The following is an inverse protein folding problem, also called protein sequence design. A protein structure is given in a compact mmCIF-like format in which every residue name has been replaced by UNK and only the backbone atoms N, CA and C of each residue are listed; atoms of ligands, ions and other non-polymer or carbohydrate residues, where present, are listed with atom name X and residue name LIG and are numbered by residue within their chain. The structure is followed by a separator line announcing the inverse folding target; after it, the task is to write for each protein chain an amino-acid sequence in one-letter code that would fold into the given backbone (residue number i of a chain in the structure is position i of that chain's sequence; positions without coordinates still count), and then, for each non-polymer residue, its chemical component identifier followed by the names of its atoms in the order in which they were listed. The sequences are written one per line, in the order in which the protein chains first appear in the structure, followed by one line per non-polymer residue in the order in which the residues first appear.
data_IF_271713498964
#
_entry.id   IF_271713498964
#
_cell.length_a   1.000
_cell.length_b   1.000
_cell.length_c   1.000
_cell.angle_alpha   90.00
_cell.angle_beta   90.00
_cell.angle_gamma   90.00
#
_symmetry.space_group_name_H-M   'P 1'
#
loop_
_entity.id
_entity.type
_entity.pdbx_description
1 polymer ?
#
# COMPACT_ATOMS: atom_id res chain seq x y z
N UNK A 1 -19.65 8.41 22.15
CA UNK A 1 -18.28 7.67 22.00
C UNK A 1 -17.64 8.73 21.04
N UNK A 2 -16.60 9.02 21.46
CA UNK A 2 -15.59 10.03 21.02
C UNK A 2 -14.98 9.02 20.57
N UNK A 3 -14.59 8.92 19.00
CA UNK A 3 -13.77 8.13 18.57
C UNK A 3 -12.60 9.27 17.95
N UNK A 4 -11.79 8.36 19.25
CA UNK A 4 -10.01 9.12 18.97
C UNK A 4 -9.64 8.83 17.89
N UNK A 5 -8.78 9.63 17.04
CA UNK A 5 -8.12 9.48 15.52
C UNK A 5 -6.92 8.81 15.85
N UNK A 6 -6.40 7.84 15.43
CA UNK A 6 -5.05 7.31 16.24
C UNK A 6 -3.86 7.96 15.49
N UNK A 7 -3.13 8.07 16.48
CA UNK A 7 -2.04 9.08 16.44
C UNK A 7 -0.86 8.41 15.69
N UNK A 8 -0.55 8.49 14.43
CA UNK A 8 0.50 7.65 13.85
C UNK A 8 1.95 8.83 14.00
N UNK A 9 2.74 8.03 14.64
CA UNK A 9 4.03 8.51 15.59
C UNK A 9 5.16 8.08 14.31
N UNK A 10 4.98 7.30 13.53
CA UNK A 10 5.38 6.49 12.61
C UNK A 10 4.87 6.27 11.13
N UNK A 11 5.26 6.64 9.65
CA UNK A 11 4.89 6.58 8.59
C UNK A 11 5.07 5.24 8.50
N UNK A 12 4.63 4.85 6.93
CA UNK A 12 4.85 2.99 6.26
C UNK A 12 6.33 2.79 6.14
N UNK A 13 7.04 1.85 6.39
CA UNK A 13 8.26 1.24 6.84
C UNK A 13 8.95 1.77 7.44
N UNK A 14 8.44 2.00 8.80
CA UNK A 14 8.96 2.55 9.95
C UNK A 14 9.86 3.80 9.71
N UNK A 15 9.64 4.58 8.52
CA UNK A 15 10.03 6.30 8.41
C UNK A 15 9.79 7.03 9.08
N UNK A 16 11.02 8.01 9.79
CA UNK A 16 9.98 9.68 10.46
C UNK A 16 9.27 9.77 9.78
N UNK A 17 7.93 10.32 10.20
CA UNK A 17 6.89 10.66 9.78
C UNK A 17 7.02 11.93 8.73
N UNK A 18 7.92 13.03 8.99
CA UNK A 18 8.01 14.02 7.88
C UNK A 18 8.88 13.20 6.62
N UNK A 19 10.18 12.57 6.50
CA UNK A 19 10.45 11.33 5.51
C UNK A 19 9.49 10.89 4.62
N UNK A 20 8.29 9.75 5.25
CA UNK A 20 7.76 9.92 4.98
C UNK A 20 6.87 10.67 3.73
N UNK A 21 6.18 11.85 4.40
CA UNK A 21 5.45 13.17 3.34
C UNK A 21 6.64 13.74 2.66
N UNK A 22 8.00 13.65 2.68
CA UNK A 22 8.70 13.92 1.74
C UNK A 22 8.90 12.91 0.37
N UNK A 23 9.15 11.74 0.73
CA UNK A 23 9.19 10.52 -0.16
C UNK A 23 7.43 10.95 -0.98
N UNK A 24 6.56 10.54 0.02
CA UNK A 24 5.59 10.54 -0.82
C UNK A 24 5.22 11.92 -1.88
N UNK A 25 5.63 13.00 -1.61
CA UNK A 25 5.19 14.64 -2.20
C UNK A 25 6.45 14.58 -3.03
N UNK A 26 7.47 13.77 -2.97
CA UNK A 26 8.36 14.25 -4.61
C UNK A 26 7.71 12.51 -5.25
N UNK A 27 7.76 11.49 -4.59
CA UNK A 27 6.57 10.72 -5.72
C UNK A 27 5.61 11.36 -6.56
N UNK A 28 4.49 11.74 -5.64
CA UNK A 28 3.17 12.60 -6.33
C UNK A 28 3.82 13.45 -7.57
N UNK A 29 5.04 14.19 -6.93
CA UNK A 29 5.15 15.19 -8.17
C UNK A 29 5.58 14.64 -9.32
N UNK A 30 6.65 13.62 -8.81
CA UNK A 30 7.25 13.12 -10.34
C UNK A 30 6.15 12.49 -11.23
N UNK A 31 5.17 11.80 -10.23
CA UNK A 31 3.95 11.54 -11.58
C UNK A 31 3.02 12.31 -11.96
N UNK A 32 2.70 13.18 -11.17
CA UNK A 32 1.72 14.64 -11.86
C UNK A 32 2.69 15.12 -13.05
N UNK A 33 3.66 15.18 -13.27
CA UNK A 33 4.38 15.63 -13.90
C UNK A 33 4.53 15.15 -15.44
N UNK A 34 5.05 13.64 -15.09
CA UNK A 34 4.92 12.49 -15.72
C UNK A 34 3.34 12.11 -17.00
N UNK A 35 3.00 13.12 -16.20
CA UNK A 35 1.22 12.51 -16.76
C UNK A 35 1.22 13.45 -17.60
N UNK A 36 1.66 15.13 -17.59
CA UNK A 36 1.02 15.97 -17.57
C UNK A 36 1.99 16.13 -19.44
N UNK A 37 3.22 15.62 -18.93
CA UNK A 37 4.02 15.40 -19.97
C UNK A 37 3.57 14.20 -21.54
N UNK A 38 3.03 13.16 -20.67
CA UNK A 38 2.18 12.37 -21.27
C UNK A 38 0.76 12.72 -22.21
N UNK A 39 0.06 13.39 -21.45
CA UNK A 39 -1.40 13.97 -21.96
C UNK A 39 -0.74 15.20 -23.03
N UNK A 40 0.18 15.59 -22.63
CA UNK A 40 0.86 16.71 -23.79
C UNK A 40 1.29 16.08 -25.22
N UNK A 41 1.76 15.30 -24.92
CA UNK A 41 2.48 14.43 -26.22
C UNK A 41 1.10 13.83 -26.67
N UNK A 42 0.28 12.93 -26.13
CA UNK A 42 -0.60 12.49 -26.34
C UNK A 42 -2.08 13.50 -27.14
N UNK A 43 -1.60 14.59 -26.47
CA UNK A 43 -3.09 16.09 -27.49
C UNK A 43 -2.18 16.18 -28.71
N UNK A 44 -0.61 16.24 -28.91
CA UNK A 44 -0.22 16.82 -30.43
C UNK A 44 -0.68 16.25 -31.49
N UNK A 45 -1.93 17.27 -32.15
CA UNK A 45 -2.40 17.30 -33.21
C UNK A 45 -3.90 16.58 -33.10
N UNK A 46 -4.30 16.81 -31.84
CA UNK A 46 -5.81 16.52 -31.96
C UNK A 46 -6.22 17.63 -31.36
N UNK A 47 -7.63 18.25 -32.28
CA UNK A 47 -8.33 19.10 -31.62
C UNK A 47 -8.73 19.22 -30.00
N UNK A 48 -8.09 20.12 -29.28
CA UNK A 48 -8.30 20.41 -27.82
C UNK A 48 -9.91 20.39 -27.45
N UNK A 49 -11.11 20.28 -28.00
CA UNK A 49 -12.13 20.13 -27.58
C UNK A 49 -12.21 18.74 -27.88
N UNK A 50 -11.94 18.12 -28.71
CA UNK A 50 -12.31 16.21 -27.85
C UNK A 50 -12.49 15.90 -26.76
N UNK A 51 -13.45 14.65 -26.57
CA UNK A 51 -13.43 14.55 -25.18
C UNK A 51 -12.29 13.46 -25.10
N UNK A 52 -11.50 13.22 -23.85
CA UNK A 52 -10.46 12.23 -23.37
C UNK A 52 -10.64 12.02 -21.72
N UNK A 53 -10.81 10.56 -22.27
CA UNK A 53 -10.76 9.59 -20.95
C UNK A 53 -9.10 10.01 -20.12
N UNK A 54 -9.03 10.79 -19.24
CA UNK A 54 -8.18 11.02 -17.76
C UNK A 54 -8.28 10.63 -16.92
N UNK A 55 -7.28 10.22 -15.93
CA UNK A 55 -7.86 9.19 -14.66
C UNK A 55 -6.84 10.62 -13.45
N UNK A 56 -7.65 11.42 -13.09
CA UNK A 56 -7.30 11.69 -11.76
C UNK A 56 -7.48 11.09 -10.42
N UNK A 57 -6.65 11.26 -9.66
CA UNK A 57 -6.97 10.72 -8.34
C UNK A 57 -7.47 9.38 -8.07
N UNK A 58 -6.97 8.63 -9.31
CA UNK A 58 -7.72 6.92 -9.55
C UNK A 58 -8.92 7.24 -9.99
N UNK A 59 -9.82 8.29 -10.19
CA UNK A 59 -11.03 8.03 -10.71
C UNK A 59 -11.23 8.81 -12.41
N UNK A 60 -11.62 8.12 -13.14
CA UNK A 60 -11.96 8.18 -14.45
C UNK A 60 -12.48 9.12 -15.00
N UNK A 61 -12.07 10.95 -15.76
CA UNK A 61 -13.02 11.64 -16.15
C UNK A 61 -12.85 11.64 -17.54
N UNK A 62 -14.30 11.90 -18.11
CA UNK A 62 -14.33 11.77 -19.24
C UNK A 62 -14.77 13.60 -19.83
N UNK A 63 -13.56 13.95 -19.62
CA UNK A 63 -13.79 15.57 -19.84
C UNK A 63 -13.04 16.42 -21.01
N UNK A 64 -13.45 17.47 -21.20
CA UNK A 64 -12.15 18.54 -22.57
C UNK A 64 -10.63 18.40 -21.97
N UNK A 65 -9.83 18.15 -22.48
CA UNK A 65 -8.20 18.12 -22.80
C UNK A 65 -7.90 19.15 -21.52
N UNK A 66 -8.19 20.43 -21.51
CA UNK A 66 -7.94 21.13 -20.79
C UNK A 66 -8.07 20.73 -19.46
N UNK A 67 -8.99 20.57 -18.98
CA UNK A 67 -9.38 20.63 -17.57
C UNK A 67 -8.71 19.48 -16.93
N UNK A 68 -8.20 18.29 -17.53
CA UNK A 68 -7.30 17.34 -16.86
C UNK A 68 -5.80 17.87 -16.48
N UNK A 69 -5.69 18.81 -17.84
CA UNK A 69 -3.71 19.79 -17.38
C UNK A 69 -4.45 20.65 -16.36
N UNK A 70 -5.34 21.16 -16.76
CA UNK A 70 -5.23 22.21 -15.10
C UNK A 70 -5.17 21.82 -13.78
N UNK A 71 -6.14 20.77 -13.86
CA UNK A 71 -6.29 19.59 -12.28
C UNK A 71 -4.60 19.35 -11.86
N UNK A 72 -4.13 18.90 -12.65
CA UNK A 72 -2.77 18.44 -12.27
C UNK A 72 -1.70 19.33 -12.54
N UNK A 73 -1.74 20.58 -13.34
CA UNK A 73 -1.05 21.73 -12.72
C UNK A 73 -0.90 22.73 -11.47
N UNK A 74 -2.57 22.65 -10.82
CA UNK A 74 -2.85 22.62 -9.67
C UNK A 74 -2.22 21.77 -8.55
N UNK A 75 -2.04 20.34 -8.90
CA UNK A 75 -1.62 19.28 -7.78
C UNK A 75 0.15 19.53 -7.69
N UNK A 76 0.75 19.92 -8.90
CA UNK A 76 1.99 20.44 -9.02
C UNK A 76 2.32 21.19 -8.01
N UNK A 77 1.67 22.68 -8.51
CA UNK A 77 1.91 23.59 -7.53
C UNK A 77 2.02 23.28 -5.95
N UNK A 78 0.53 22.17 -5.77
CA UNK A 78 0.30 22.05 -4.51
C UNK A 78 1.35 21.19 -3.67
N UNK A 79 1.76 20.04 -4.56
CA UNK A 79 2.95 19.35 -4.06
C UNK A 79 4.21 20.10 -4.15
N UNK A 80 4.41 20.56 -4.63
CA UNK A 80 5.64 22.00 -4.38
C UNK A 80 5.61 22.69 -2.89
N UNK A 81 4.62 23.23 -3.09
CA UNK A 81 4.19 24.06 -1.51
C UNK A 81 4.04 22.99 -0.37
N UNK A 82 3.72 21.47 -0.28
CA UNK A 82 3.73 20.32 0.64
C UNK A 82 5.09 20.56 0.89
N UNK A 83 6.02 19.84 -0.12
CA UNK A 83 7.52 19.66 0.05
C UNK A 83 8.20 21.04 0.52
N UNK A 84 7.88 22.13 0.28
CA UNK A 84 8.72 23.45 0.67
C UNK A 84 8.04 23.50 2.11
N UNK A 85 7.08 23.52 2.60
CA UNK A 85 5.75 23.60 3.75
C UNK A 85 6.99 22.37 4.88
N UNK A 86 7.21 20.71 4.72
CA UNK A 86 7.65 20.30 5.17
C UNK A 86 9.44 20.03 5.30
N UNK A 87 10.19 20.53 4.28
CA UNK A 87 11.44 20.94 4.76
C UNK A 87 11.80 22.04 5.34
N UNK A 88 11.22 23.24 5.35
CA UNK A 88 11.04 24.50 6.28
C UNK A 88 10.43 24.56 7.75
N UNK A 89 9.75 23.31 7.74
CA UNK A 89 9.15 23.06 8.84
C UNK A 89 7.91 24.33 8.67
N UNK A 90 7.73 25.01 7.89
CA UNK A 90 6.25 25.56 8.20
C UNK A 90 4.71 25.36 8.30
N UNK A 91 4.33 25.71 9.35
CA UNK A 91 3.03 24.87 9.40
C UNK A 91 1.80 25.71 8.39
N UNK A 92 2.02 26.61 8.19
CA UNK A 92 0.94 27.55 7.09
C UNK A 92 0.64 26.82 6.09
N UNK A 93 2.15 26.29 5.17
CA UNK A 93 1.90 25.64 3.89
C UNK A 93 1.54 24.22 3.86
N UNK A 94 1.70 23.41 5.06
CA UNK A 94 1.36 22.15 5.59
C UNK A 94 0.02 22.63 5.16
N UNK A 95 -0.55 23.28 6.02
CA UNK A 95 -1.98 23.50 6.44
C UNK A 95 -2.66 23.78 5.03
N UNK A 96 -2.58 24.66 5.07
CA UNK A 96 -2.36 25.30 3.28
C UNK A 96 -3.16 23.33 1.99
N UNK A 97 -2.30 22.66 2.03
CA UNK A 97 -1.89 21.69 0.98
C UNK A 97 -2.82 20.83 2.12
N UNK A 98 -2.98 20.65 2.88
CA UNK A 98 -4.00 19.57 4.09
C UNK A 98 -5.74 20.26 3.53
N UNK A 99 -5.97 22.05 3.27
CA UNK A 99 -7.18 21.89 2.82
C UNK A 99 -7.50 21.44 1.48
N UNK A 100 -6.59 21.62 0.91
CA UNK A 100 -6.73 21.55 -0.97
C UNK A 100 -6.49 20.07 -1.09
N UNK A 101 -6.10 19.24 -0.28
CA UNK A 101 -6.26 17.70 0.09
C UNK A 101 -7.35 17.28 0.05
N UNK A 102 -8.16 17.49 1.29
CA UNK A 102 -9.11 17.24 1.63
C UNK A 102 -10.67 17.91 0.35
N UNK A 103 -10.24 18.92 -0.32
CA UNK A 103 -11.38 19.31 -1.09
C UNK A 103 -11.40 18.94 -2.27
N UNK A 104 -10.16 18.35 -2.84
CA UNK A 104 -10.10 17.77 -4.28
C UNK A 104 -10.26 15.64 -3.58
N UNK A 105 -9.77 15.38 -2.87
CA UNK A 105 -10.51 14.44 -2.49
C UNK A 105 -12.19 13.76 -2.05
N UNK A 106 -12.62 15.43 -1.67
CA UNK A 106 -14.19 15.01 -1.48
C UNK A 106 -14.97 15.18 -3.09
N UNK A 107 -14.16 16.03 -3.90
CA UNK A 107 -14.27 16.36 -5.13
C UNK A 107 -13.96 15.07 -5.89
N UNK A 108 -13.30 14.59 -5.98
CA UNK A 108 -12.71 12.73 -6.92
C UNK A 108 -13.90 11.96 -6.37
N UNK A 109 -14.33 12.02 -4.71
CA UNK A 109 -15.56 11.31 -4.45
C UNK A 109 -16.74 11.16 -5.13
N UNK A 110 -17.25 12.41 -5.21
CA UNK A 110 -18.22 12.89 -5.83
C UNK A 110 -18.83 12.68 -7.21
N UNK A 111 -17.33 13.07 -8.02
CA UNK A 111 -17.07 12.57 -9.19
C UNK A 111 -17.10 11.46 -9.32
N UNK A 112 -16.34 10.40 -8.56
CA UNK A 112 -16.83 9.08 -8.91
C UNK A 112 -18.39 8.55 -8.52
N UNK A 113 -19.18 8.79 -7.80
CA UNK A 113 -20.18 8.49 -7.27
C UNK A 113 -21.41 9.37 -8.54
N UNK A 114 -21.04 10.36 -9.48
CA UNK A 114 -21.97 10.85 -10.78
C UNK A 114 -21.71 10.12 -11.89
N UNK A 115 -20.13 10.22 -12.19
CA UNK A 115 -19.60 9.11 -12.90
C UNK A 115 -20.33 7.41 -13.28
N UNK A 116 -20.37 6.94 -11.79
CA UNK A 116 -20.78 6.14 -11.63
C UNK A 116 -22.60 5.73 -11.78
N UNK A 117 -22.96 6.15 -11.33
CA UNK A 117 -24.19 6.75 -11.49
C UNK A 117 -25.09 6.50 -12.58
N UNK A 118 -24.50 7.76 -13.71
CA UNK A 118 -24.44 7.65 -15.28
C UNK A 118 -24.30 6.61 -16.24
N UNK A 119 -22.87 5.59 -15.09
CA UNK A 119 -23.01 4.69 -16.31
C UNK A 119 -23.22 3.26 -16.08
N UNK A 120 -24.13 3.30 -14.61
CA UNK A 120 -25.10 2.55 -14.26
C UNK A 120 -25.72 1.41 -15.35
N UNK A 121 -25.75 1.88 -16.81
CA UNK A 121 -26.51 1.08 -17.94
C UNK A 121 -25.44 0.15 -18.69
N UNK A 122 -24.14 0.09 -18.18
CA UNK A 122 -23.30 -1.02 -18.75
C UNK A 122 -22.06 -1.40 -17.69
N UNK A 123 -22.32 -2.58 -17.25
CA UNK A 123 -21.88 -3.07 -15.90
C UNK A 123 -20.48 -3.93 -15.94
N UNK A 124 -20.11 -4.05 -17.68
CA UNK A 124 -19.26 -5.13 -17.98
C UNK A 124 -18.02 -5.02 -17.59
N UNK A 125 -17.40 -4.01 -17.49
CA UNK A 125 -16.10 -3.46 -17.77
C UNK A 125 -15.08 -2.68 -16.91
N UNK A 126 -16.26 -1.96 -15.72
CA UNK A 126 -15.90 -0.99 -14.52
C UNK A 126 -14.66 -1.93 -13.24
N UNK A 127 -14.27 -2.99 -13.39
CA UNK A 127 -13.44 -3.80 -11.95
C UNK A 127 -12.33 -2.91 -12.00
N UNK A 128 -11.83 -2.81 -12.80
CA UNK A 128 -10.16 -2.27 -12.93
C UNK A 128 -10.35 -0.95 -12.20
N UNK A 129 -11.36 -0.08 -13.02
CA UNK A 129 -11.74 1.39 -13.11
C UNK A 129 -11.74 1.31 -11.71
N UNK A 130 -13.03 0.49 -11.03
CA UNK A 130 -13.05 0.63 -9.70
C UNK A 130 -11.89 0.33 -8.85
N UNK A 131 -11.27 -0.18 -8.62
CA UNK A 131 -10.22 -0.69 -8.14
C UNK A 131 -9.26 0.01 -8.43
N UNK A 132 -8.80 0.92 -9.18
CA UNK A 132 -7.78 2.12 -9.59
C UNK A 132 -8.36 2.99 -8.38
N UNK A 133 -9.65 3.33 -8.47
CA UNK A 133 -10.27 4.79 -7.78
C UNK A 133 -10.74 4.38 -6.30
N UNK A 134 -10.74 3.42 -6.05
CA UNK A 134 -10.60 2.55 -4.67
C UNK A 134 -9.46 3.06 -4.16
N UNK A 135 -8.30 2.45 -4.93
CA UNK A 135 -6.65 2.36 -4.37
C UNK A 135 -6.07 3.83 -4.26
N UNK A 136 -6.76 4.42 -5.27
CA UNK A 136 -5.89 5.79 -5.51
C UNK A 136 -7.06 6.95 -4.13
N UNK A 137 -8.02 6.79 -4.12
CA UNK A 137 -8.81 7.37 -2.72
C UNK A 137 -7.96 7.01 -1.36
N UNK A 138 -7.68 5.48 -1.20
CA UNK A 138 -7.04 4.75 -0.01
C UNK A 138 -5.65 6.01 0.09
N UNK A 139 -5.02 6.04 -0.82
CA UNK A 139 -3.83 6.37 -0.91
C UNK A 139 -3.66 8.02 -0.58
N UNK A 140 -4.53 8.84 -0.81
CA UNK A 140 -4.87 10.36 -0.72
C UNK A 140 -5.19 10.38 0.67
N UNK A 141 -6.22 9.63 1.16
CA UNK A 141 -6.59 9.32 2.51
C UNK A 141 -5.62 8.74 3.74
N UNK A 142 -4.80 8.41 3.18
CA UNK A 142 -3.50 7.73 3.58
C UNK A 142 -2.82 9.16 4.14
N UNK A 143 -2.46 10.00 2.90
CA UNK A 143 -1.69 11.05 3.11
C UNK A 143 -2.04 12.34 3.63
N UNK A 144 -3.33 12.22 3.41
CA UNK A 144 -3.61 13.52 3.90
C UNK A 144 -3.79 12.96 5.99
N UNK A 145 -3.73 12.00 6.27
CA UNK A 145 -3.72 11.57 7.70
C UNK A 145 -2.41 11.25 8.21
N UNK A 146 -1.25 11.19 7.22
CA UNK A 146 0.13 11.47 7.69
C UNK A 146 0.00 13.33 8.00
N UNK A 147 0.08 13.70 7.08
CA UNK A 147 -0.05 15.36 6.65
C UNK A 147 -0.58 15.83 8.21
N UNK A 148 -1.88 15.40 8.62
CA UNK A 148 -2.50 15.89 9.70
C UNK A 148 -1.87 15.41 11.20
N UNK A 149 -1.20 14.59 11.15
CA UNK A 149 -0.45 13.94 12.25
C UNK A 149 1.22 14.72 12.17
N UNK A 150 1.48 15.52 11.10
CA UNK A 150 2.43 16.03 11.34
C UNK A 150 2.06 17.57 11.76
N UNK A 151 1.01 17.51 11.47
CA UNK A 151 0.71 19.38 11.95
C UNK A 151 0.35 18.99 13.37
N UNK A 152 -0.62 17.72 13.76
CA UNK A 152 -0.75 17.83 15.42
C UNK A 152 0.75 17.69 15.88
N UNK A 153 1.77 17.33 16.02
CA UNK A 153 2.88 17.09 16.34
C UNK A 153 3.40 18.84 16.60
N UNK A 154 3.31 19.33 15.29
CA UNK A 154 3.92 20.80 15.35
C UNK A 154 2.57 21.20 16.14
N UNK A 155 1.84 21.17 16.34
CA UNK A 155 1.18 22.54 17.40
C UNK A 155 1.54 21.68 18.60
N UNK A 156 1.85 20.68 19.14
CA UNK A 156 2.47 20.60 20.56
C UNK A 156 3.65 20.81 20.63
N UNK A 157 4.76 21.41 19.95
CA UNK A 157 5.64 22.14 19.99
C UNK A 157 5.81 23.63 20.57
N UNK A 158 5.01 24.16 19.50
CA UNK A 158 5.00 25.49 19.91
C UNK A 158 4.12 26.04 20.74
N UNK A 159 3.21 24.97 21.48
CA UNK A 159 2.48 25.85 22.82
C UNK A 159 2.43 25.17 24.38
N UNK A 160 3.69 24.17 24.38
CA UNK A 160 4.22 23.45 25.62
C UNK A 160 5.20 24.17 26.13
N UNK A 161 5.83 25.49 27.14
CA UNK A 161 6.97 25.56 27.55
C UNK A 161 6.91 24.55 29.07
N UNK A 162 7.74 23.49 28.96
CA UNK A 162 7.10 22.20 29.86
C UNK A 162 8.57 23.29 31.06
N UNK A 163 7.66 23.95 32.02
CA UNK A 163 7.81 24.85 33.05
C UNK A 163 8.25 23.58 33.83
N UNK A 164 9.22 22.97 34.35
CA UNK A 164 9.60 21.82 35.38
C UNK A 164 9.60 23.00 36.41
N UNK A 165 8.17 23.18 37.19
CA UNK A 165 7.87 23.22 38.64
C UNK A 165 8.27 21.95 39.19
N UNK A 166 8.97 21.37 40.18
CA UNK A 166 9.37 20.72 41.24
C UNK A 166 9.88 19.34 40.63
N UNK A 167 11.11 19.08 41.26
CA UNK A 167 11.94 18.96 42.35
C UNK A 167 11.77 17.75 42.93
N UNK A 168 11.35 16.63 42.46
CA UNK A 168 11.27 15.41 42.97
C UNK A 168 12.01 14.60 42.20
N UNK A 169 13.23 14.30 42.07
CA UNK A 169 13.78 13.30 41.12
C UNK A 169 14.33 12.28 42.14
N UNK A 170 12.63 11.19 41.06
CA UNK A 170 12.90 9.73 41.40
C UNK A 170 12.15 9.07 40.22
N UNK A 171 13.47 9.04 39.02
CA UNK A 171 12.64 8.15 37.77
C UNK A 171 14.52 7.81 37.52
N UNK A 172 15.02 6.15 37.94
CA UNK A 172 15.57 5.63 37.38
C UNK A 172 14.55 4.88 36.16
N UNK A 173 14.92 5.83 35.33
CA UNK A 173 14.26 5.47 33.68
C UNK A 173 15.64 5.78 33.25
N UNK A 174 16.63 4.77 32.28
CA UNK A 174 17.80 5.09 31.79
C UNK A 174 17.48 6.03 30.84
N UNK A 175 18.43 6.84 30.52
CA UNK A 175 19.03 7.77 29.71
C UNK A 175 18.32 7.40 28.04
N UNK A 176 17.74 7.73 27.66
CA UNK A 176 17.25 7.47 25.84
C UNK A 176 18.54 8.08 25.39
N UNK A 177 19.26 7.94 25.23
CA UNK A 177 20.89 8.19 24.17
C UNK A 177 20.24 8.00 23.31
N UNK A 178 19.80 8.85 22.53
CA UNK A 178 19.41 8.75 21.11
C UNK A 178 21.13 8.42 20.33
N UNK A 179 21.50 7.77 20.72
CA UNK A 179 23.01 7.30 19.73
C UNK A 179 22.01 6.84 18.63
N UNK A 180 22.19 7.93 17.54
CA UNK A 180 22.20 7.57 16.15
C UNK A 180 23.03 6.85 15.69
N UNK A 181 22.57 5.42 15.59
CA UNK A 181 23.48 4.43 14.83
C UNK A 181 23.22 4.75 12.86
N UNK A 182 23.77 5.82 12.05
CA UNK A 182 24.01 6.25 11.40
C UNK A 182 23.79 5.16 10.41
N UNK A 183 23.56 3.80 10.27
CA UNK A 183 23.77 2.71 9.90
C UNK A 183 22.34 1.79 9.05
N UNK A 184 21.52 2.66 10.08
CA UNK A 184 19.94 2.09 9.39
C UNK A 184 19.28 3.16 8.43
N UNK A 185 19.63 4.02 8.24
CA UNK A 185 18.99 5.07 7.50
C UNK A 185 19.24 5.01 6.11
N UNK A 186 20.13 4.05 5.66
CA UNK A 186 20.69 3.81 3.83
C UNK A 186 19.91 2.69 3.18
N UNK A 187 19.56 1.78 4.84
CA UNK A 187 19.33 0.37 3.94
C UNK A 187 18.44 0.41 3.20
N UNK A 188 16.93 0.69 3.25
CA UNK A 188 16.05 -0.05 2.90
C UNK A 188 15.71 0.62 1.42
N UNK A 189 16.18 1.34 0.94
CA UNK A 189 16.29 1.90 -0.38
C UNK A 189 17.20 1.19 -1.42
N UNK A 190 18.37 1.18 -0.79
CA UNK A 190 19.72 -0.10 -1.24
C UNK A 190 19.04 -1.69 -1.03
N UNK A 191 18.27 -1.89 -0.17
CA UNK A 191 17.92 -3.40 -0.49
C UNK A 191 16.38 -3.58 -1.53
N UNK A 192 15.66 -2.72 -1.91
CA UNK A 192 14.92 -2.37 -3.20
C UNK A 192 15.92 -2.91 -4.28
N UNK A 193 16.92 -2.37 -4.37
CA UNK A 193 17.92 -2.38 -5.33
C UNK A 193 18.63 -3.20 -5.59
N UNK A 194 19.64 -3.78 -4.39
CA UNK A 194 20.17 -4.78 -3.70
C UNK A 194 19.29 -6.11 -4.11
N UNK A 195 17.76 -6.34 -3.79
CA UNK A 195 17.36 -7.47 -4.32
C UNK A 195 17.08 -7.84 -5.76
N UNK A 196 17.14 -6.94 -6.56
CA UNK A 196 16.78 -7.52 -7.86
C UNK A 196 18.50 -8.22 -8.74
N UNK A 197 19.76 -7.62 -8.31
CA UNK A 197 21.16 -8.02 -8.46
C UNK A 197 21.25 -9.31 -7.96
N UNK A 198 21.72 -10.39 -8.02
CA UNK A 198 21.73 -11.37 -7.77
C UNK A 198 23.85 -10.77 -7.99
N UNK A 199 24.40 -10.13 -7.22
CA UNK A 199 25.66 -9.94 -6.68
C UNK A 199 26.02 -11.12 -5.61
N UNK A 200 26.66 -11.79 -5.54
CA UNK A 200 27.01 -12.70 -4.60
C UNK A 200 27.96 -12.18 -3.68
N UNK A 201 28.07 -11.43 -3.28
CA UNK A 201 28.62 -10.48 -2.24
C UNK A 201 28.33 -11.17 -0.24
N UNK A 202 28.84 -11.97 -0.24
CA UNK A 202 28.44 -12.67 1.19
C UNK A 202 28.79 -11.23 2.60
N UNK A 203 27.95 -10.31 2.45
CA UNK A 203 27.91 -9.68 3.04
C UNK A 203 26.46 -10.23 4.29
N UNK A 204 26.84 -10.41 5.39
CA UNK A 204 25.93 -11.03 6.73
C UNK A 204 25.39 -9.79 6.82
N UNK A 205 24.18 -9.50 5.41
CA UNK A 205 22.73 -8.39 5.89
C UNK A 205 21.90 -8.93 6.70
N UNK A 206 21.64 -8.88 7.80
CA UNK A 206 21.10 -8.91 8.78
C UNK A 206 19.80 -8.28 8.44
N UNK A 207 18.82 -8.78 7.66
CA UNK A 207 17.51 -8.58 7.26
C UNK A 207 16.55 -8.28 8.17
N UNK A 208 16.55 -6.37 8.38
CA UNK A 208 16.02 -5.71 9.43
C UNK A 208 14.64 -6.25 10.25
N UNK A 209 14.68 -6.83 11.14
CA UNK A 209 13.48 -7.32 12.08
C UNK A 209 12.09 -5.90 12.32
N UNK A 210 11.18 -6.08 11.22
CA UNK A 210 10.03 -5.60 11.28
C UNK A 210 9.04 -5.30 12.61
N UNK A 211 9.73 -4.70 13.76
CA UNK A 211 8.56 -5.06 14.95
C UNK A 211 6.86 -4.37 14.58
N UNK A 212 7.16 -3.62 13.69
CA UNK A 212 5.42 -2.84 13.63
C UNK A 212 5.32 -3.01 11.86
N UNK A 213 4.06 -2.43 11.59
CA UNK A 213 3.65 -2.52 10.30
C UNK A 213 3.50 -1.12 10.11
N UNK A 214 3.09 -1.13 8.57
CA UNK A 214 3.02 0.48 8.04
C UNK A 214 1.55 0.91 9.01
N UNK A 215 1.63 2.11 9.50
CA UNK A 215 0.80 2.82 10.55
C UNK A 215 0.89 2.20 11.96
N UNK A 216 2.04 1.86 12.61
CA UNK A 216 2.66 1.82 13.87
C UNK A 216 1.34 0.64 14.13
N UNK A 217 0.34 -0.16 13.58
CA UNK A 217 -0.15 -1.08 14.30
C UNK A 217 1.30 -2.20 14.47
N UNK A 218 0.42 -3.04 15.47
CA UNK A 218 1.26 -4.33 16.06
C UNK A 218 1.06 -5.31 14.76
N UNK A 219 2.22 -5.94 14.58
CA UNK A 219 2.76 -6.06 12.96
C UNK A 219 1.32 -7.62 13.09
N UNK A 220 1.41 -8.40 14.03
CA UNK A 220 -0.28 -9.03 13.96
C UNK A 220 -1.02 -8.47 13.10
N UNK A 221 -1.78 -7.52 14.07
CA UNK A 221 -3.10 -6.55 13.81
C UNK A 221 -2.99 -6.18 12.32
N UNK A 222 -1.41 -5.80 12.20
CA UNK A 222 -1.76 -5.06 10.67
C UNK A 222 -1.62 -6.37 9.55
N UNK A 223 -1.03 -7.56 9.71
CA UNK A 223 -1.51 -8.77 8.74
C UNK A 223 -2.39 -9.30 8.75
N UNK A 224 -3.69 -8.79 10.07
CA UNK A 224 -4.77 -9.42 9.89
C UNK A 224 -5.57 -8.62 8.87
N UNK A 225 -5.28 -7.35 9.39
CA UNK A 225 -6.05 -6.22 8.22
C UNK A 225 -5.43 -5.89 7.09
N UNK A 226 -4.30 -6.63 6.62
CA UNK A 226 -3.89 -6.85 5.24
C UNK A 226 -4.66 -8.64 4.82
N UNK A 227 -4.61 -9.32 5.47
CA UNK A 227 -5.51 -10.57 4.95
C UNK A 227 -6.87 -10.14 4.45
N UNK A 228 -7.47 -9.00 5.48
CA UNK A 228 -8.98 -8.85 5.05
C UNK A 228 -8.85 -8.26 3.79
N UNK A 229 -8.13 -7.46 3.43
CA UNK A 229 -8.06 -6.04 2.24
C UNK A 229 -7.45 -6.54 1.31
N UNK A 230 -6.99 -8.10 1.73
CA UNK A 230 -6.76 -8.95 0.04
C UNK A 230 -7.79 -9.78 0.14
N UNK A 231 -8.59 -10.33 0.62
CA UNK A 231 -9.27 -11.29 0.63
C UNK A 231 -11.02 -10.50 0.25
N UNK A 232 -10.93 -9.75 0.60
CA UNK A 232 -12.58 -8.63 0.14
C UNK A 232 -12.60 -8.81 -1.27
N UNK A 233 -11.66 -7.94 -2.06
CA UNK A 233 -11.27 -7.46 -3.26
C UNK A 233 -11.28 -8.71 -3.81
N UNK A 234 -10.85 -9.92 -3.58
CA UNK A 234 -10.81 -11.23 -4.20
C UNK A 234 -12.12 -12.03 -4.08
N UNK A 235 -13.08 -11.98 -3.19
CA UNK A 235 -13.93 -12.55 -2.97
C UNK A 235 -15.06 -11.60 -4.00
N UNK A 236 -14.98 -10.18 -4.42
CA UNK A 236 -15.80 -9.36 -4.88
C UNK A 236 -15.52 -9.79 -6.80
N UNK A 237 -14.36 -10.20 -6.78
CA UNK A 237 -13.50 -10.49 -8.34
C UNK A 237 -13.88 -12.08 -8.65
N UNK A 238 -14.45 -12.78 -7.68
CA UNK A 238 -14.98 -14.37 -7.57
C UNK A 238 -16.34 -13.91 -8.09
N UNK A 239 -16.99 -13.88 -7.30
CA UNK A 239 -18.49 -13.54 -7.41
C UNK A 239 -18.89 -12.95 -9.19
N UNK A 240 -17.88 -11.99 -9.10
CA UNK A 240 -18.21 -11.29 -10.90
C UNK A 240 -18.09 -11.92 -11.95
N UNK A 241 -17.06 -13.12 -11.37
CA UNK A 241 -16.45 -14.10 -13.16
C UNK A 241 -17.58 -14.93 -13.07
N UNK A 242 -17.79 -15.28 -11.34
CA UNK A 242 -19.12 -16.51 -11.56
C UNK A 242 -20.66 -15.78 -12.35
N UNK A 243 -20.50 -14.39 -12.32
CA UNK A 243 -21.65 -13.84 -13.38
C UNK A 243 -21.40 -13.80 -14.61
N UNK A 244 -20.23 -13.72 -15.09
CA UNK A 244 -19.53 -13.29 -16.31
C UNK A 244 -19.41 -14.80 -16.89
N UNK A 245 -19.49 -15.46 -16.22
CA UNK A 245 -19.28 -16.98 -16.39
C UNK A 245 -20.92 -17.37 -17.26
N UNK A 246 -21.92 -17.12 -16.06
CA UNK A 246 -23.27 -17.45 -16.10
C UNK A 246 -23.75 -16.46 -17.64
N UNK A 247 -23.25 -15.34 -17.87
CA UNK A 247 -23.98 -14.60 -19.07
C UNK A 247 -23.41 -15.04 -20.41
N UNK A 248 -21.81 -15.77 -20.57
CA UNK A 248 -21.31 -16.60 -21.48
C UNK A 248 -22.24 -17.84 -21.83
N UNK A 249 -22.70 -18.66 -20.65
CA UNK A 249 -23.51 -19.86 -20.88
C UNK A 249 -24.48 -19.10 -21.39
N UNK A 250 -25.18 -18.29 -20.86
CA UNK A 250 -26.59 -17.47 -21.23
C UNK A 250 -26.29 -17.61 -22.45
N UNK A 251 -25.49 -16.69 -22.95
CA UNK A 251 -25.65 -16.59 -24.36
C UNK A 251 -24.78 -17.67 -25.43
N UNK A 252 -24.69 -18.00 -24.89
CA UNK A 252 -24.25 -19.55 -25.64
C UNK A 252 -25.38 -20.27 -25.85
N UNK A 253 -26.13 -20.69 -25.10
CA UNK A 253 -27.66 -21.44 -25.03
C UNK A 253 -28.59 -20.65 -25.94
N UNK A 254 -28.82 -19.18 -26.16
CA UNK A 254 -29.47 -17.88 -26.54
C UNK A 254 -29.03 -18.30 -28.23
N UNK A 255 -27.81 -18.70 -28.71
CA UNK A 255 -27.50 -19.03 -29.89
C UNK A 255 -27.70 -20.15 -30.32
N UNK A 256 -28.77 -20.39 -31.17
CA UNK A 256 -29.13 -21.75 -31.55
C UNK A 256 -28.46 -21.39 -32.69
N UNK A 257 -27.67 -20.51 -33.36
CA UNK A 257 -26.61 -21.01 -34.41
C UNK A 257 -25.11 -21.59 -34.08
N UNK A 258 -25.58 -23.07 -34.16
CA UNK A 258 -24.47 -24.56 -34.33
C UNK A 258 -23.25 -24.01 -34.24
N UNK A 259 -22.75 -22.92 -34.04
CA UNK A 259 -21.17 -23.20 -34.12
C UNK A 259 -20.53 -23.75 -32.75
N UNK A 260 -20.04 -24.81 -32.68
CA UNK A 260 -19.38 -24.90 -31.16
C UNK A 260 -17.92 -24.14 -30.96
N UNK A 261 -18.22 -22.90 -30.64
CA UNK A 261 -17.53 -22.17 -30.07
C UNK A 261 -17.14 -22.28 -28.22
N UNK A 262 -16.05 -23.14 -28.10
CA UNK A 262 -15.80 -23.91 -26.93
C UNK A 262 -15.81 -22.64 -26.00
N UNK A 263 -15.58 -22.58 -24.68
CA UNK A 263 -15.42 -22.07 -23.58
C UNK A 263 -13.55 -21.67 -23.91
N UNK A 264 -13.50 -20.47 -23.95
CA UNK A 264 -12.17 -19.79 -23.63
C UNK A 264 -11.29 -20.44 -22.63
N UNK A 265 -10.39 -21.06 -22.51
CA UNK A 265 -9.11 -22.17 -21.66
C UNK A 265 -8.88 -21.18 -20.99
N UNK A 266 -8.79 -19.76 -21.21
CA UNK A 266 -8.78 -18.64 -20.05
C UNK A 266 -9.34 -18.76 -18.65
N UNK A 267 -10.54 -19.16 -18.93
CA UNK A 267 -11.59 -18.63 -17.90
C UNK A 267 -11.31 -19.31 -16.80
N UNK A 268 -11.52 -20.90 -17.32
CA UNK A 268 -11.17 -22.16 -16.22
C UNK A 268 -9.66 -22.24 -15.36
N UNK A 269 -8.53 -21.04 -15.64
CA UNK A 269 -7.23 -21.41 -15.59
C UNK A 269 -7.63 -19.78 -14.75
N UNK A 270 -8.57 -18.82 -15.04
CA UNK A 270 -8.24 -17.86 -13.94
C UNK A 270 -9.26 -17.71 -12.84
N UNK A 271 -10.08 -18.77 -13.23
CA UNK A 271 -10.85 -19.54 -12.08
C UNK A 271 -10.46 -20.29 -10.95
N UNK A 272 -9.31 -21.09 -11.22
CA UNK A 272 -8.61 -22.27 -10.25
C UNK A 272 -7.38 -21.23 -10.10
N UNK A 273 -6.96 -20.19 -10.11
CA UNK A 273 -6.04 -18.96 -9.69
C UNK A 273 -7.06 -18.61 -8.96
N UNK A 274 -7.70 -17.96 -9.12
CA UNK A 274 -8.66 -16.98 -8.19
C UNK A 274 -8.67 -17.88 -6.75
N UNK A 275 -9.65 -19.24 -6.73
CA UNK A 275 -9.58 -20.30 -5.96
C UNK A 275 -8.53 -20.63 -4.64
N UNK A 276 -7.39 -20.95 -5.19
CA UNK A 276 -5.70 -21.19 -5.17
C UNK A 276 -5.97 -19.72 -4.02
N UNK A 277 -5.88 -18.20 -4.47
CA UNK A 277 -5.61 -17.07 -4.04
C UNK A 277 -6.66 -17.35 -2.63
N UNK A 278 -7.66 -17.26 -2.85
CA UNK A 278 -8.67 -16.95 -1.63
C UNK A 278 -8.71 -18.67 -0.49
N UNK A 279 -8.31 -19.51 -0.85
CA UNK A 279 -8.15 -20.75 0.31
C UNK A 279 -6.60 -20.08 1.15
N UNK A 280 -5.43 -19.67 -0.08
CA UNK A 280 -4.31 -18.85 0.88
C UNK A 280 -4.48 -17.51 1.21
N UNK A 281 -5.46 -17.11 1.13
CA UNK A 281 -5.69 -15.87 1.85
C UNK A 281 -6.28 -16.02 3.25
N UNK A 282 -7.36 -17.61 3.36
CA UNK A 282 -8.36 -17.91 4.59
C UNK A 282 -7.19 -18.36 5.18
N UNK A 283 -5.98 -19.19 4.59
CA UNK A 283 -5.04 -19.57 5.86
C UNK A 283 -3.81 -18.45 6.61
N UNK A 284 -3.77 -17.47 5.80
CA UNK A 284 -3.29 -16.40 6.49
C UNK A 284 -4.20 -15.70 7.37
N UNK A 285 -5.03 -15.94 7.06
CA UNK A 285 -6.10 -15.04 8.19
C UNK A 285 -6.41 -15.98 9.68
N UNK A 286 -6.14 -17.49 9.40
CA UNK A 286 -6.49 -18.31 10.73
C UNK A 286 -5.23 -18.33 11.31
N UNK A 287 -3.61 -18.47 10.09
CA UNK A 287 -2.73 -18.19 10.97
C UNK A 287 -2.47 -17.06 11.88
N UNK A 288 -3.13 -15.57 11.23
CA UNK A 288 -3.27 -14.92 12.21
C UNK A 288 -3.54 -14.49 13.43
N UNK A 289 -4.81 -15.55 13.16
CA UNK A 289 -5.72 -15.95 14.87
C UNK A 289 -5.31 -16.70 15.49
N UNK A 290 -4.56 -17.38 14.84
CA UNK A 290 -4.08 -19.33 16.11
C UNK A 290 -2.66 -18.93 16.46
N UNK A 291 -1.82 -17.88 15.82
CA UNK A 291 -0.99 -17.41 16.44
C UNK A 291 0.17 -18.77 16.14
N UNK A 292 -0.20 -19.66 14.90
CA UNK A 292 0.46 -20.72 14.44
C UNK A 292 1.70 -20.66 13.40
N UNK A 293 2.70 -20.73 14.13
CA UNK A 293 3.85 -21.12 13.15
C UNK A 293 4.21 -21.67 11.63
N UNK A 294 3.26 -22.84 11.82
CA UNK A 294 3.54 -23.91 11.17
C UNK A 294 2.48 -23.19 9.82
N UNK A 295 1.28 -22.48 10.05
CA UNK A 295 0.19 -22.28 9.27
C UNK A 295 1.25 -20.96 8.30
N UNK A 296 1.86 -20.03 9.50
CA UNK A 296 2.76 -18.83 8.85
C UNK A 296 4.11 -19.41 7.55
N UNK A 297 4.54 -20.61 8.15
CA UNK A 297 5.37 -21.30 7.13
C UNK A 297 5.19 -21.37 6.22
N UNK A 298 3.90 -22.36 5.75
CA UNK A 298 3.07 -22.73 4.53
C UNK A 298 2.63 -21.92 4.01
N UNK A 299 2.13 -20.65 4.66
CA UNK A 299 1.83 -19.55 3.79
C UNK A 299 2.87 -18.48 2.96
N UNK A 300 4.28 -18.69 3.56
CA UNK A 300 5.19 -18.05 3.24
C UNK A 300 5.89 -18.53 1.86
N UNK A 301 5.69 -20.27 2.04
CA UNK A 301 6.19 -20.66 0.72
C UNK A 301 5.15 -20.40 -0.12
N UNK A 302 4.43 -20.76 -0.34
CA UNK A 302 3.16 -20.02 -1.20
C UNK A 302 3.06 -19.01 -1.44
N UNK A 303 3.67 -17.40 -0.83
CA UNK A 303 3.76 -16.86 -1.13
C UNK A 303 4.95 -16.24 -2.51
N UNK A 304 6.28 -17.20 -1.87
CA UNK A 304 7.37 -17.01 -2.75
C UNK A 304 7.12 -17.90 -3.95
N UNK A 305 6.25 -19.13 -3.87
CA UNK A 305 6.07 -19.60 -5.41
C UNK A 305 5.18 -18.58 -5.82
N UNK A 306 4.62 -18.00 -5.85
CA UNK A 306 3.38 -17.24 -6.41
C UNK A 306 4.23 -15.72 -6.71
N UNK A 307 4.97 -14.96 -6.55
CA UNK A 307 5.86 -14.56 -6.80
C UNK A 307 6.70 -14.69 -7.93
N UNK A 308 7.45 -16.16 -8.19
CA UNK A 308 8.01 -16.44 -9.13
C UNK A 308 7.18 -16.89 -10.39
N UNK A 309 6.17 -17.53 -9.69
CA UNK A 309 5.51 -17.53 -11.25
C UNK A 309 4.86 -16.01 -11.74
N UNK A 310 3.76 -15.08 -11.06
CA UNK A 310 3.40 -13.62 -11.53
C UNK A 310 4.87 -13.15 -12.36
N UNK A 311 6.30 -13.16 -11.73
CA UNK A 311 7.43 -12.71 -12.69
C UNK A 311 7.53 -13.42 -13.99
N UNK A 312 7.26 -14.81 -14.21
CA UNK A 312 7.58 -15.52 -15.23
C UNK A 312 6.34 -15.68 -15.69
N UNK A 313 4.97 -15.16 -15.66
CA UNK A 313 3.53 -14.98 -16.21
C UNK A 313 3.74 -13.46 -16.83
N UNK A 314 4.35 -12.44 -16.21
CA UNK A 314 4.42 -11.07 -16.57
C UNK A 314 5.58 -10.82 -17.49
N UNK A 315 6.99 -11.62 -17.33
CA UNK A 315 7.62 -11.58 -18.41
C UNK A 315 6.67 -11.82 -19.76
N UNK A 316 6.30 -12.73 -19.84
CA UNK A 316 5.63 -13.48 -20.86
C UNK A 316 4.30 -13.11 -21.75
N UNK A 317 4.01 -11.95 -20.74
CA UNK A 317 3.10 -10.87 -20.95
C UNK A 317 3.49 -9.88 -21.55
N UNK A 318 4.74 -9.22 -21.44
CA UNK A 318 5.42 -7.90 -21.68
C UNK A 318 6.22 -8.57 -23.23
N UNK A 319 7.09 -9.28 -23.12
CA UNK A 319 7.60 -10.14 -24.52
C UNK A 319 6.07 -10.26 -25.55
N UNK A 320 5.03 -10.66 -25.20
CA UNK A 320 4.11 -11.03 -26.18
C UNK A 320 3.25 -9.50 -26.69
N UNK A 321 3.64 -8.61 -25.86
CA UNK A 321 3.17 -7.16 -26.16
C UNK A 321 3.81 -6.97 -27.11
N UNK A 322 4.73 -6.37 -26.95
CA UNK A 322 6.28 -6.20 -28.26
C UNK A 322 5.77 -6.80 -29.07
N UNK A 323 6.07 -8.32 -29.14
CA UNK A 323 5.74 -8.60 -30.45
C UNK A 323 4.38 -8.07 -31.42
N UNK A 324 3.63 -7.95 -30.31
CA UNK A 324 2.56 -7.51 -31.24
C UNK A 324 1.72 -6.22 -31.12
N UNK A 325 2.81 -5.29 -30.66
CA UNK A 325 2.53 -3.97 -30.93
C UNK A 325 3.99 -3.69 -32.40
N UNK A 326 4.88 -4.07 -32.55
CA UNK A 326 6.02 -4.41 -33.49
C UNK A 326 4.69 -4.56 -35.09
N UNK A 327 4.00 -5.58 -34.64
CA UNK A 327 3.41 -5.79 -35.61
C UNK A 327 2.37 -4.58 -36.10
N UNK A 328 1.76 -4.11 -35.76
CA UNK A 328 0.81 -2.86 -36.00
C UNK A 328 0.97 -1.45 -35.78
N UNK A 329 0.66 -0.96 -36.71
CA UNK A 329 0.83 0.60 -36.40
C UNK A 329 -0.41 1.89 -35.61
N UNK A 330 -1.61 0.58 -35.63
CA UNK A 330 -2.65 1.34 -35.10
C UNK A 330 -2.46 1.66 -33.30
N UNK A 331 -1.40 1.19 -32.79
CA UNK A 331 -1.42 0.34 -31.52
C UNK A 331 -0.70 1.69 -30.52
N UNK A 332 -1.01 3.00 -30.99
CA UNK A 332 -1.12 3.89 -29.38
C UNK A 332 -1.96 3.63 -28.30
N UNK A 333 -3.33 4.02 -29.06
CA UNK A 333 -4.24 3.27 -27.91
C UNK A 333 -3.89 1.86 -26.87
N UNK A 334 -3.71 0.87 -27.41
CA UNK A 334 -2.57 -0.24 -26.82
C UNK A 334 -1.83 -0.36 -25.98
N UNK A 335 -0.69 0.83 -26.51
CA UNK A 335 0.48 1.42 -25.32
C UNK A 335 0.06 1.92 -24.40
N UNK A 336 -0.73 3.03 -24.30
CA UNK A 336 -1.55 3.27 -23.10
C UNK A 336 -2.20 2.65 -22.27
N UNK A 337 -2.95 1.24 -22.45
CA UNK A 337 -3.62 0.15 -21.94
C UNK A 337 -2.37 -0.46 -21.22
N UNK A 338 -1.57 -0.85 -21.96
CA UNK A 338 -0.59 -1.71 -21.33
C UNK A 338 0.40 -1.03 -20.71
N UNK A 339 1.12 0.09 -20.39
CA UNK A 339 1.61 1.12 -19.35
C UNK A 339 0.92 1.07 -18.66
N UNK A 340 -0.19 0.93 -18.60
CA UNK A 340 -1.20 1.02 -17.34
C UNK A 340 -1.39 -0.22 -16.44
N UNK A 341 -1.35 -1.54 -17.73
CA UNK A 341 -1.34 -2.89 -16.97
C UNK A 341 0.14 -3.26 -16.30
N UNK A 342 0.87 -2.48 -16.89
CA UNK A 342 2.59 -2.90 -16.57
C UNK A 342 2.94 -1.88 -15.28
N UNK A 343 2.31 -1.24 -15.21
CA UNK A 343 2.25 -0.32 -13.92
C UNK A 343 1.43 -0.54 -12.45
N UNK A 344 0.01 -1.19 -12.42
CA UNK A 344 -0.55 -1.93 -12.05
C UNK A 344 0.39 -3.16 -11.46
N UNK A 345 0.73 -4.14 -12.79
CA UNK A 345 1.14 -5.51 -12.02
C UNK A 345 2.39 -5.12 -11.26
N UNK A 346 3.54 -3.89 -11.70
CA UNK A 346 4.43 -3.61 -10.88
C UNK A 346 3.72 -3.55 -9.28
N UNK A 347 2.94 -2.40 -9.19
CA UNK A 347 2.15 -2.37 -7.76
C UNK A 347 2.44 -3.71 -7.09
N UNK A 348 1.38 -4.32 -7.91
CA UNK A 348 0.47 -5.36 -7.10
C UNK A 348 1.81 -6.42 -6.35
N UNK A 349 2.75 -6.38 -7.77
CA UNK A 349 4.01 -7.43 -7.01
C UNK A 349 5.14 -6.70 -5.77
N UNK A 350 4.82 -5.72 -5.72
CA UNK A 350 5.57 -4.99 -5.05
C UNK A 350 4.68 -5.00 -3.52
N UNK A 351 3.29 -4.94 -3.34
CA UNK A 351 2.39 -5.19 -2.29
C UNK A 351 2.44 -6.82 -2.44
N UNK A 352 2.48 -7.58 -3.10
CA UNK A 352 2.91 -8.99 -2.89
C UNK A 352 4.11 -9.24 -1.57
N UNK A 353 5.47 -8.53 -2.28
CA UNK A 353 6.52 -8.86 -1.66
C UNK A 353 6.85 -8.19 -0.09
N UNK A 354 5.75 -7.02 -0.19
CA UNK A 354 5.59 -6.70 0.97
C UNK A 354 5.10 -7.39 2.34
N UNK A 355 3.58 -8.09 1.88
CA UNK A 355 3.12 -8.93 2.84
C UNK A 355 4.18 -9.94 2.95
N UNK A 356 4.48 -10.82 1.80
CA UNK A 356 5.84 -11.80 2.28
C UNK A 356 7.06 -11.29 3.17
N UNK A 357 7.27 -10.26 3.20
CA UNK A 357 8.35 -9.64 4.39
C UNK A 357 7.63 -9.40 5.49
N UNK A 358 6.55 -8.86 5.44
CA UNK A 358 5.82 -9.25 7.09
C UNK A 358 4.97 -10.01 7.65
N UNK A 359 4.96 -11.33 6.72
CA UNK A 359 4.82 -12.99 7.26
C UNK A 359 6.31 -13.44 8.00
N UNK A 360 6.91 -13.18 7.15
CA UNK A 360 8.61 -13.49 7.54
C UNK A 360 9.03 -13.31 9.16
N UNK A 361 8.61 -11.76 8.89
CA UNK A 361 8.63 -11.14 10.55
C UNK A 361 8.02 -11.57 11.43
N UNK A 362 6.65 -11.70 11.61
CA UNK A 362 5.53 -12.13 12.27
C UNK A 362 6.49 -14.01 12.66
N UNK A 363 6.75 -14.47 12.01
CA UNK A 363 7.36 -15.92 11.46
C UNK A 363 8.37 -15.87 12.42
N UNK A 364 9.60 -15.24 12.15
CA UNK A 364 10.76 -14.86 13.14
C UNK A 364 10.60 -14.77 14.70
N UNK A 365 9.65 -13.83 14.63
CA UNK A 365 8.93 -13.02 16.22
C UNK A 365 8.43 -14.43 17.07
N UNK A 366 7.58 -14.98 16.51
CA UNK A 366 7.11 -16.03 16.90
C UNK A 366 8.21 -17.54 17.20
N UNK A 367 9.33 -17.42 16.44
CA UNK A 367 10.25 -18.40 16.78
C UNK A 367 11.14 -18.02 18.27
N UNK A 368 11.19 -16.79 18.05
CA UNK A 368 12.49 -16.04 18.85
C UNK A 368 11.53 -16.25 20.32
N UNK A 369 10.54 -16.21 20.64
CA UNK A 369 9.47 -16.44 21.91
C UNK A 369 9.42 -17.65 22.24
N UNK A 370 9.64 -19.31 21.66
CA UNK A 370 9.61 -20.00 21.87
C UNK A 370 10.75 -20.56 23.10
N UNK A 371 12.11 -19.59 22.89
CA UNK A 371 13.18 -20.03 23.71
C UNK A 371 13.09 -19.13 24.84
N UNK A 372 12.52 -18.33 24.90
CA UNK A 372 12.61 -16.94 26.24
C UNK A 372 12.06 -18.13 27.69
N UNK A 373 12.58 -18.79 28.09
CA UNK A 373 12.85 -19.00 29.23
C UNK A 373 13.02 -17.17 30.34
N UNK A 374 12.24 -17.07 31.04
CA UNK A 374 12.56 -16.31 31.98
C UNK A 374 12.84 -17.06 33.48
N UNK A 375 14.21 -16.90 33.05
CA UNK A 375 15.18 -17.36 34.62
C UNK A 375 14.94 -16.11 35.15
N UNK A 376 13.90 -16.37 36.08
CA UNK A 376 14.20 -15.19 37.42
C UNK A 376 14.79 -15.01 38.60
N UNK A 377 16.63 -15.07 38.20
CA UNK A 377 17.40 -14.71 38.87
C UNK A 377 17.11 -13.87 40.51
N UNK A 378 16.04 -13.28 40.38
CA UNK A 378 15.42 -12.88 41.96
C UNK A 378 15.05 -13.42 42.49
N UNK A 379 15.02 -14.76 42.30
CA UNK A 379 14.29 -15.64 43.21
C UNK A 379 15.50 -16.56 44.32
N UNK A 380 16.90 -16.35 43.97
CA UNK A 380 17.49 -16.97 44.73
C UNK A 380 17.92 -16.37 45.68
N UNK A 381 17.89 -14.87 46.18
CA UNK A 381 17.60 -14.36 47.20
C UNK A 381 16.74 -14.93 48.41
N UNK A 382 17.08 -15.79 49.32
CA UNK A 382 16.82 -16.33 50.46
C UNK A 382 16.43 -15.18 51.52
N UNK A 383 15.28 -14.57 51.13
CA UNK A 383 15.59 -13.50 52.43
C UNK A 383 14.58 -14.13 53.51
N UNK A 384 15.49 -14.47 54.52
CA UNK A 384 15.09 -15.11 55.78
C UNK A 384 15.00 -14.22 56.99
N UNK A 385 13.64 -13.30 57.43
CA UNK A 385 13.41 -12.35 57.97
C UNK A 385 13.37 -12.77 59.45
N UNK A 386 14.46 -13.25 60.17
CA UNK A 386 14.32 -13.00 61.46
C UNK A 386 13.80 -12.42 61.97
N UNK A 387 12.45 -12.79 62.81
CA UNK A 387 11.94 -11.95 63.81
C UNK A 387 12.72 -11.56 65.08
N UNK A 388 13.28 -10.52 65.49
CA UNK A 388 13.62 -10.38 66.59
C UNK A 388 13.00 -10.72 68.17
N UNK A 389 13.45 -11.65 68.69
CA UNK A 389 12.81 -11.87 69.88
C UNK A 389 13.10 -10.13 71.01
N UNK A 390 12.53 -10.02 71.49
CA UNK A 390 12.35 -8.77 72.31
C UNK A 390 12.80 -9.68 73.76
N UNK A 391 13.80 -9.28 74.17
CA UNK A 391 14.30 -9.31 76.03
C UNK A 391 13.58 -8.75 76.51
N UNK A 392 12.42 -9.29 77.52
CA UNK A 392 12.12 -8.85 79.01
C UNK A 392 12.78 -9.56 79.84
#
# INVERSE_FOLDING_TARGET
MLIDIPECKRCAFCFPLRYGILIFGYLSLIFSILVICLELWLGYGSSVTEPTMSIYRGVGLYTQMWLPILLYILEVIFNIILLIGAHMKKMNLIRAYYYYGITTTLAAFVTFIIVRHRHSQYWTFDMFDMSFTFCGLVIQIYLLLLIRSELNKLRYQDGVIFVNRLAEVTVDRTPWREERNPLYENCFVLLFLYSLTEISIKMYTEVPKLTRCCFCVPLRYGLLVWGYLKLLPLLALFTTLILELKRFLDYQSASETHNNIGVPPSIPILFTIIIVEIIFSIVLLIAGHLKNAILFKVYYYYSIAMAVIFIICYAVFIIGFIVLTYSNPFMYMLLMYVVQIVLFGAAVFVLHIYITILVRSEMLKLRDNSNFSFVNHAAEAQCTMTYGKETV
#
